data_IF_359706471335
#
_entry.id   IF_359706471335
#
_cell.length_a   1.000
_cell.length_b   1.000
_cell.length_c   1.000
_cell.angle_alpha   90.00
_cell.angle_beta   90.00
_cell.angle_gamma   90.00
#
_symmetry.space_group_name_H-M   'P 1'
#
loop_
_entity.id
_entity.type
_entity.pdbx_description
1 polymer ?
#
# COMPACT_ATOMS: atom_id res chain seq x y z
N UNK A 1 -12.92 69.32 13.47
CA UNK A 1 -12.64 67.83 13.49
C UNK A 1 -10.98 68.54 12.75
N UNK A 2 -9.78 68.61 13.92
CA UNK A 2 -8.32 68.49 13.45
C UNK A 2 -7.57 67.49 12.50
N UNK A 3 -7.27 67.89 11.26
CA UNK A 3 -6.73 66.97 10.20
C UNK A 3 -5.77 65.84 10.69
N UNK A 4 -5.37 66.01 11.95
CA UNK A 4 -4.35 64.71 12.28
C UNK A 4 -5.72 63.44 12.87
N UNK A 5 -6.69 63.58 13.37
CA UNK A 5 -7.60 62.61 13.81
C UNK A 5 -7.58 62.04 12.83
N UNK A 6 -8.03 62.63 11.14
CA UNK A 6 -8.84 62.34 10.21
C UNK A 6 -7.40 61.25 9.97
N UNK A 7 -6.43 61.73 9.51
CA UNK A 7 -4.61 60.77 9.23
C UNK A 7 -4.79 59.66 10.32
N UNK A 8 -4.68 59.73 11.20
CA UNK A 8 -5.02 58.37 12.43
C UNK A 8 -6.19 57.67 12.38
N UNK A 9 -7.16 58.02 12.08
CA UNK A 9 -8.13 57.32 11.79
C UNK A 9 -8.24 56.60 10.43
N UNK A 10 -7.59 56.61 9.26
CA UNK A 10 -7.36 56.21 7.72
C UNK A 10 -5.71 55.62 8.22
N UNK A 11 -5.04 55.94 8.74
CA UNK A 11 -3.27 54.77 8.99
C UNK A 11 -4.08 53.65 9.79
N UNK A 12 -5.01 53.69 10.77
CA UNK A 12 -5.86 53.00 11.61
C UNK A 12 -6.56 51.75 10.72
N UNK A 13 -7.32 52.07 10.38
CA UNK A 13 -8.05 50.99 9.19
C UNK A 13 -7.58 50.84 8.25
N UNK A 14 -6.09 51.67 7.57
CA UNK A 14 -5.50 50.75 6.61
C UNK A 14 -4.81 49.65 6.83
N UNK A 15 -4.49 49.49 8.47
CA UNK A 15 -3.34 48.69 9.30
C UNK A 15 -4.05 47.54 9.56
N UNK A 16 -5.82 47.47 10.19
CA UNK A 16 -6.52 46.34 9.75
C UNK A 16 -6.98 45.72 8.54
N UNK A 17 -6.77 46.59 7.75
CA UNK A 17 -7.03 46.23 6.46
C UNK A 17 -5.90 44.68 5.91
N UNK A 18 -4.75 45.49 6.08
CA UNK A 18 -3.11 44.67 5.47
C UNK A 18 -3.37 43.10 7.14
N UNK A 19 -3.41 43.68 8.21
CA UNK A 19 -3.97 42.48 8.88
C UNK A 19 -4.76 41.67 8.69
N UNK A 20 -6.08 42.15 7.93
CA UNK A 20 -7.34 40.90 7.98
C UNK A 20 -6.46 40.21 6.96
N UNK A 21 -6.22 40.69 5.71
CA UNK A 21 -5.36 39.67 4.63
C UNK A 21 -4.08 38.97 4.55
N UNK A 22 -3.32 39.63 5.80
CA UNK A 22 -2.32 38.46 6.00
C UNK A 22 -2.84 37.12 7.01
N UNK A 23 -4.30 37.44 7.70
CA UNK A 23 -4.98 36.93 8.54
C UNK A 23 -5.77 35.65 7.32
N UNK A 24 -6.31 35.82 6.53
CA UNK A 24 -6.97 35.46 5.17
C UNK A 24 -5.75 34.38 4.23
N UNK A 25 -4.46 35.25 4.58
CA UNK A 25 -3.71 34.54 3.46
C UNK A 25 -3.05 33.29 4.49
N UNK A 26 -3.06 33.45 5.26
CA UNK A 26 -2.58 32.67 6.68
C UNK A 26 -3.24 30.97 6.66
N UNK A 27 -4.81 31.16 6.44
CA UNK A 27 -5.49 30.91 6.74
C UNK A 27 -5.77 29.40 5.77
N UNK A 28 -5.46 30.40 4.17
CA UNK A 28 -5.62 29.38 3.15
C UNK A 28 -4.36 28.47 2.91
N UNK A 29 -3.19 29.46 3.15
CA UNK A 29 -1.59 28.49 3.48
C UNK A 29 -1.97 27.47 3.95
N UNK A 30 -2.69 27.70 5.50
CA UNK A 30 -2.54 25.77 5.71
C UNK A 30 -3.98 25.43 5.48
N UNK A 31 -4.44 25.69 4.98
CA UNK A 31 -5.73 24.78 4.51
C UNK A 31 -5.26 24.25 2.94
N UNK A 32 -4.22 24.90 1.82
CA UNK A 32 -3.57 23.76 0.97
C UNK A 32 -2.52 23.33 1.37
N UNK A 33 -1.81 23.65 3.08
CA UNK A 33 -0.86 22.25 3.53
C UNK A 33 -1.19 21.26 3.28
N UNK A 34 -3.02 21.21 4.20
CA UNK A 34 -3.15 20.27 4.37
C UNK A 34 -4.24 19.33 3.43
N UNK A 35 -4.38 20.14 2.52
CA UNK A 35 -4.84 19.12 0.92
C UNK A 35 -3.89 18.28 0.60
N UNK A 36 -2.63 19.07 0.46
CA UNK A 36 -1.72 18.85 -0.09
C UNK A 36 -1.24 17.40 0.69
N UNK A 37 -1.15 17.84 2.09
CA UNK A 37 -0.50 16.79 2.91
C UNK A 37 -1.81 15.25 2.70
N UNK A 38 -2.63 15.66 2.48
CA UNK A 38 -3.54 14.09 2.46
C UNK A 38 -3.41 13.81 0.83
N UNK A 39 -2.95 14.60 0.03
CA UNK A 39 -3.34 14.26 -0.92
C UNK A 39 -1.83 13.13 -1.50
N UNK A 40 -0.95 13.61 -0.65
CA UNK A 40 0.45 12.78 -0.92
C UNK A 40 0.16 11.47 -0.36
N UNK A 41 -0.29 11.62 1.37
CA UNK A 41 -0.52 10.64 1.82
C UNK A 41 -1.44 9.40 0.81
N UNK A 42 -2.42 9.94 0.01
CA UNK A 42 -3.13 8.69 -0.44
C UNK A 42 -2.67 8.52 -1.86
N UNK A 43 -2.11 9.43 -2.53
CA UNK A 43 -1.23 8.70 -3.32
C UNK A 43 -0.08 7.61 -3.59
N UNK A 44 0.38 7.94 -2.39
CA UNK A 44 1.48 6.97 -1.65
C UNK A 44 0.58 5.64 -1.06
N UNK A 45 -0.54 5.56 -0.91
CA UNK A 45 -0.73 4.17 -0.33
C UNK A 45 -1.13 3.70 -1.53
N UNK A 46 -2.14 4.19 -2.65
CA UNK A 46 -2.23 3.83 -4.13
C UNK A 46 -0.85 3.31 -4.43
N UNK A 47 0.00 3.65 -4.68
CA UNK A 47 1.92 2.81 -5.11
C UNK A 47 2.01 2.08 -4.13
N UNK A 48 1.80 2.04 -2.85
CA UNK A 48 2.12 1.25 -1.71
C UNK A 48 1.11 -0.47 -2.17
N UNK A 49 0.16 -0.21 -2.24
CA UNK A 49 -1.04 -1.52 -2.85
C UNK A 49 -0.84 -2.21 -4.45
N UNK A 50 -0.51 -1.01 -5.08
CA UNK A 50 0.39 -1.74 -6.73
C UNK A 50 1.48 -2.48 -6.51
N UNK A 51 2.26 -2.06 -5.56
CA UNK A 51 3.46 -2.76 -5.31
C UNK A 51 3.13 -3.95 -4.34
N UNK A 52 2.29 -3.99 -3.37
CA UNK A 52 1.89 -5.71 -2.54
C UNK A 52 1.20 -6.14 -3.77
N UNK A 53 0.60 -6.23 -4.37
CA UNK A 53 0.04 -6.27 -5.89
C UNK A 53 1.39 -7.40 -6.44
N UNK A 54 2.02 -6.46 -6.92
CA UNK A 54 3.20 -7.10 -7.50
C UNK A 54 4.55 -8.20 -6.77
N UNK A 55 4.41 -7.60 -4.96
CA UNK A 55 4.91 -8.64 -4.61
C UNK A 55 4.63 -10.11 -4.32
N UNK A 56 2.85 -10.02 -4.25
CA UNK A 56 2.40 -11.57 -4.68
C UNK A 56 2.64 -12.17 -6.08
N UNK A 57 2.23 -11.22 -7.09
CA UNK A 57 2.44 -11.33 -8.60
C UNK A 57 4.24 -12.19 -8.49
N UNK A 58 5.17 -11.54 -8.10
CA UNK A 58 6.34 -12.30 -8.13
C UNK A 58 6.65 -13.36 -7.10
N UNK A 59 5.94 -13.69 -5.71
CA UNK A 59 5.27 -15.04 -5.33
C UNK A 59 4.84 -15.85 -6.20
N UNK A 60 3.78 -15.88 -6.69
CA UNK A 60 3.24 -16.96 -8.00
C UNK A 60 4.25 -17.19 -8.95
N UNK A 61 4.70 -16.28 -9.76
CA UNK A 61 5.87 -16.58 -10.53
C UNK A 61 6.76 -17.13 -10.30
N UNK A 62 7.29 -16.86 -9.14
CA UNK A 62 8.53 -17.66 -8.58
C UNK A 62 8.16 -18.92 -8.70
N UNK A 63 7.12 -19.73 -7.93
CA UNK A 63 6.89 -20.56 -7.33
C UNK A 63 6.27 -21.38 -8.49
N UNK A 64 5.63 -20.77 -9.37
CA UNK A 64 5.15 -21.88 -10.85
C UNK A 64 6.67 -21.85 -11.59
N UNK A 65 7.56 -20.96 -12.15
CA UNK A 65 8.62 -21.88 -12.41
C UNK A 65 10.05 -22.61 -11.46
N UNK A 66 9.91 -22.51 -10.39
CA UNK A 66 10.05 -23.91 -9.34
C UNK A 66 9.92 -24.78 -9.59
N UNK A 67 8.32 -25.03 -9.56
CA UNK A 67 7.98 -26.00 -9.90
C UNK A 67 7.48 -26.70 -11.42
N UNK A 68 7.94 -26.00 -12.09
CA UNK A 68 8.17 -26.45 -14.09
C UNK A 68 9.67 -26.98 -13.87
N UNK A 69 10.44 -26.39 -13.59
CA UNK A 69 11.86 -26.70 -13.98
C UNK A 69 12.54 -27.40 -12.61
N UNK A 70 12.29 -27.01 -11.50
CA UNK A 70 13.24 -27.50 -10.26
C UNK A 70 14.38 -26.72 -9.97
N UNK A 71 14.70 -25.41 -10.58
CA UNK A 71 15.34 -24.54 -10.67
C UNK A 71 15.33 -23.89 -9.06
N UNK A 72 15.74 -23.96 -8.30
CA UNK A 72 16.25 -23.21 -6.72
C UNK A 72 15.97 -21.57 -6.86
N UNK A 73 16.46 -21.00 -8.01
CA UNK A 73 17.07 -20.02 -8.07
C UNK A 73 15.73 -18.99 -8.87
N UNK A 74 14.86 -19.90 -9.00
CA UNK A 74 13.14 -19.27 -9.51
C UNK A 74 12.50 -18.92 -7.99
N UNK A 75 13.38 -19.84 -6.77
CA UNK A 75 12.17 -19.30 -5.43
C UNK A 75 12.55 -17.85 -4.91
N UNK A 76 13.34 -17.57 -5.17
CA UNK A 76 14.08 -15.91 -5.26
C UNK A 76 13.28 -14.94 -5.38
N UNK A 77 12.05 -14.15 -6.13
CA UNK A 77 11.11 -13.89 -6.38
C UNK A 77 9.97 -14.34 -5.29
N UNK A 78 10.00 -15.84 -5.35
CA UNK A 78 9.14 -16.01 -4.04
C UNK A 78 9.47 -15.12 -2.46
N UNK A 79 10.75 -15.73 -2.14
CA UNK A 79 11.24 -15.33 -0.96
C UNK A 79 11.23 -13.76 -0.41
N UNK A 80 11.64 -13.51 -1.68
CA UNK A 80 11.60 -11.82 -1.67
C UNK A 80 10.40 -10.92 -1.63
N UNK A 81 9.69 -11.40 -2.16
CA UNK A 81 8.28 -10.90 -2.44
C UNK A 81 7.02 -11.03 -0.93
N UNK A 82 7.60 -12.47 -0.58
CA UNK A 82 6.95 -12.45 0.71
C UNK A 82 7.54 -11.62 1.81
N UNK A 83 8.25 -11.44 2.01
CA UNK A 83 9.12 -10.51 3.16
C UNK A 83 9.31 -8.84 2.32
N UNK A 84 8.79 -8.80 1.24
CA UNK A 84 8.09 -7.59 1.00
C UNK A 84 6.96 -7.05 0.87
N UNK A 85 5.92 -7.96 0.85
CA UNK A 85 4.73 -7.98 0.90
C UNK A 85 4.34 -7.98 2.72
N UNK A 86 4.73 -8.79 3.60
CA UNK A 86 5.08 -8.75 4.79
C UNK A 86 5.15 -7.01 5.39
N UNK A 87 6.20 -6.54 4.87
CA UNK A 87 6.67 -4.90 5.07
C UNK A 87 5.92 -4.21 4.98
N UNK A 88 5.25 -4.14 3.58
CA UNK A 88 4.36 -3.06 2.91
C UNK A 88 3.07 -3.39 3.58
N UNK A 89 2.34 -4.60 4.04
CA UNK A 89 1.22 -4.67 4.86
C UNK A 89 1.18 -3.85 6.23
N UNK A 90 2.50 -3.72 7.09
CA UNK A 90 2.74 -3.21 8.12
C UNK A 90 2.66 -1.73 8.02
N UNK A 91 3.26 -1.36 6.75
CA UNK A 91 3.29 0.49 6.49
C UNK A 91 1.99 1.21 5.81
N UNK A 92 0.84 -0.25 5.14
CA UNK A 92 -0.43 0.11 4.87
C UNK A 92 -1.14 -0.06 5.88
N UNK A 93 -1.19 -0.61 6.95
CA UNK A 93 -1.74 -0.89 8.37
C UNK A 93 -1.85 0.75 9.05
N UNK A 94 -0.53 1.00 8.86
CA UNK A 94 0.08 2.61 10.22
C UNK A 94 -0.58 3.66 9.44
N UNK A 95 -0.46 3.76 7.83
CA UNK A 95 -1.14 4.69 7.04
C UNK A 95 -2.51 4.62 6.77
N UNK A 96 -3.42 3.90 7.09
CA UNK A 96 -4.77 3.45 7.16
C UNK A 96 -5.77 3.43 8.79
N UNK A 97 -4.68 3.76 9.50
CA UNK A 97 -4.98 3.57 11.06
C UNK A 97 -6.03 4.58 11.81
N UNK A 98 -6.84 5.02 10.64
CA UNK A 98 -8.07 6.33 10.95
C UNK A 98 -9.17 5.82 10.03
N UNK A 99 -8.99 4.73 9.69
CA UNK A 99 -9.80 3.94 8.60
C UNK A 99 -10.28 2.48 8.85
N UNK A 100 -11.00 2.53 9.64
CA UNK A 100 -11.43 0.86 10.08
C UNK A 100 -11.60 -0.11 8.96
N UNK A 101 -12.14 0.41 8.05
CA UNK A 101 -13.17 -0.43 6.95
C UNK A 101 -11.86 -0.85 6.10
N UNK A 102 -10.91 0.06 5.39
CA UNK A 102 -10.00 -0.06 4.88
C UNK A 102 -8.74 -0.85 5.50
N UNK A 103 -8.80 -0.90 6.63
CA UNK A 103 -7.64 -2.17 7.32
C UNK A 103 -8.51 -3.58 7.98
N UNK A 104 -9.45 -3.13 7.44
CA UNK A 104 -10.15 -4.60 7.73
C UNK A 104 -9.84 -5.30 6.55
N UNK A 105 -10.21 -4.48 5.04
CA UNK A 105 -9.77 -5.15 3.47
C UNK A 105 -8.58 -5.73 3.66
N UNK A 106 -7.32 -4.61 4.25
CA UNK A 106 -5.97 -5.07 4.01
C UNK A 106 -5.88 -6.29 5.27
N UNK A 107 -6.46 -6.34 5.76
CA UNK A 107 -6.15 -7.49 6.80
C UNK A 107 -6.70 -8.73 6.38
N UNK A 108 -7.51 -8.27 4.87
CA UNK A 108 -8.40 -9.75 4.05
C UNK A 108 -7.33 -10.50 3.28
N UNK A 109 -6.55 -9.45 2.50
CA UNK A 109 -5.98 -9.64 1.44
C UNK A 109 -4.50 -10.21 2.29
N UNK A 110 -4.17 -9.79 3.59
CA UNK A 110 -2.97 -10.62 4.02
C UNK A 110 -2.86 -12.14 4.38
N UNK A 111 -4.86 -11.98 5.02
CA UNK A 111 -4.76 -13.36 5.16
C UNK A 111 -5.00 -14.43 4.21
N UNK A 112 -5.80 -14.00 2.82
CA UNK A 112 -5.96 -14.85 1.88
C UNK A 112 -4.28 -14.96 1.22
N UNK A 113 -3.13 -14.45 1.30
CA UNK A 113 -2.16 -14.11 1.02
C UNK A 113 -1.53 -15.32 1.75
N UNK A 114 -1.76 -15.83 3.02
CA UNK A 114 -1.31 -16.16 3.56
C UNK A 114 -1.81 -18.13 3.56
N UNK A 115 -3.29 -17.59 2.97
CA UNK A 115 -4.17 -19.14 2.96
C UNK A 115 -3.24 -19.47 1.48
N UNK A 116 -3.22 -19.36 0.45
CA UNK A 116 -2.56 -19.43 -0.61
C UNK A 116 -0.94 -20.16 -0.51
N UNK A 117 -0.22 -18.92 0.27
CA UNK A 117 1.16 -19.47 0.28
C UNK A 117 1.23 -20.56 1.02
N UNK A 118 0.07 -21.06 2.44
CA UNK A 118 -0.01 -22.36 3.34
C UNK A 118 -0.42 -23.39 2.50
N UNK A 119 -1.27 -23.43 1.85
CA UNK A 119 -2.20 -24.09 1.46
C UNK A 119 -2.52 -24.66 -0.47
N UNK A 120 -1.17 -23.70 -1.17
CA UNK A 120 -0.94 -24.39 -2.55
C UNK A 120 0.71 -24.23 -2.59
N UNK A 121 1.14 -22.68 -2.38
CA UNK A 121 2.84 -22.53 -2.70
C UNK A 121 3.81 -24.01 -1.86
N UNK A 122 3.41 -23.83 -0.91
CA UNK A 122 4.25 -24.45 0.26
C UNK A 122 4.49 -25.86 -0.17
N UNK A 123 3.37 -26.36 -0.13
CA UNK A 123 3.19 -27.83 -0.56
C UNK A 123 3.82 -28.26 -2.11
N UNK A 124 3.67 -27.35 -3.06
CA UNK A 124 4.44 -27.34 -4.27
C UNK A 124 5.72 -27.03 -4.37
N UNK A 125 6.27 -26.45 -3.61
CA UNK A 125 7.95 -26.14 -3.16
C UNK A 125 7.96 -27.74 -3.07
N UNK A 126 7.55 -28.19 -1.47
CA UNK A 126 8.05 -29.64 -1.04
C UNK A 126 7.88 -30.12 -1.59
N UNK A 127 7.30 -30.93 -2.63
CA UNK A 127 6.76 -31.85 -3.17
C UNK A 127 8.22 -31.81 -3.99
N UNK A 128 8.56 -30.96 -4.82
CA UNK A 128 9.40 -30.72 -5.86
C UNK A 128 11.16 -30.47 -5.09
N UNK A 129 10.98 -30.08 -3.88
CA UNK A 129 12.59 -30.07 -3.10
C UNK A 129 12.58 -31.65 -2.92
N UNK A 130 11.38 -32.43 -2.53
CA UNK A 130 11.26 -34.06 -1.83
C UNK A 130 11.46 -34.77 -3.18
N UNK A 131 11.99 -34.54 -4.38
CA UNK A 131 11.92 -35.07 -5.68
C UNK A 131 10.77 -35.27 -6.52
N UNK A 132 9.47 -34.94 -5.78
CA UNK A 132 8.52 -35.82 -6.36
C UNK A 132 7.82 -34.72 -7.25
N UNK A 133 8.09 -34.63 -8.48
CA UNK A 133 8.03 -33.54 -9.45
C UNK A 133 6.31 -33.62 -9.81
N UNK A 134 6.12 -34.75 -10.18
CA UNK A 134 5.08 -35.54 -10.99
C UNK A 134 3.74 -35.02 -10.26
N UNK A 135 3.92 -35.15 -8.16
CA UNK A 135 3.32 -34.76 -7.40
C UNK A 135 2.73 -33.58 -7.64
N UNK A 136 3.81 -32.25 -7.23
CA UNK A 136 3.87 -30.80 -7.53
C UNK A 136 2.97 -30.54 -8.93
N UNK A 137 3.31 -30.95 -9.86
CA UNK A 137 2.27 -31.14 -10.85
C UNK A 137 0.89 -31.32 -10.85
N UNK A 138 0.65 -32.59 -9.93
CA UNK A 138 -0.82 -32.85 -9.79
C UNK A 138 -1.50 -31.99 -8.82
N UNK A 139 -0.37 -30.82 -7.89
CA UNK A 139 -1.24 -29.96 -7.07
C UNK A 139 -1.32 -28.63 -7.69
N UNK A 140 -0.86 -28.81 -8.66
CA UNK A 140 -0.78 -27.63 -9.73
C UNK A 140 -1.83 -27.67 -10.54
N UNK A 141 -2.43 -28.64 -10.93
CA UNK A 141 -3.38 -29.17 -11.32
C UNK A 141 -4.97 -29.41 -10.92
N UNK A 142 -4.90 -29.41 -9.77
CA UNK A 142 -5.70 -29.08 -8.90
C UNK A 142 -6.65 -28.27 -8.72
N UNK A 143 -6.20 -26.99 -9.23
CA UNK A 143 -6.09 -25.51 -9.49
C UNK A 143 -6.65 -25.05 -8.14
N UNK A 144 -6.49 -25.61 -6.90
CA UNK A 144 -6.24 -24.64 -5.54
C UNK A 144 -5.14 -23.20 -5.57
N UNK A 145 -3.76 -23.89 -6.04
CA UNK A 145 -3.06 -22.29 -6.38
C UNK A 145 -4.04 -21.22 -7.24
N UNK A 146 -4.47 -21.77 -8.52
CA UNK A 146 -5.12 -20.81 -9.04
C UNK A 146 -6.46 -20.04 -8.33
N UNK A 147 -6.51 -21.13 -7.82
CA UNK A 147 -8.34 -20.31 -6.92
C UNK A 147 -7.82 -19.23 -5.79
N UNK A 148 -7.08 -19.92 -4.85
CA UNK A 148 -6.50 -19.36 -3.64
C UNK A 148 -6.21 -17.77 -4.04
N UNK A 149 -5.12 -17.85 -5.01
CA UNK A 149 -4.51 -16.70 -5.69
C UNK A 149 -5.51 -15.42 -6.31
N UNK A 150 -6.60 -16.19 -7.18
CA UNK A 150 -7.26 -15.69 -7.48
C UNK A 150 -8.54 -14.84 -6.71
N UNK A 151 -7.80 -14.79 -5.54
CA UNK A 151 -9.28 -13.74 -4.38
C UNK A 151 -7.79 -12.11 -4.30
N UNK A 152 -6.67 -12.91 -4.72
CA UNK A 152 -5.76 -11.63 -4.64
C UNK A 152 -5.82 -10.83 -5.75
N UNK A 153 -6.22 -11.33 -6.88
CA UNK A 153 -5.96 -10.29 -7.85
C UNK A 153 -7.96 -9.36 -8.29
#
# INVERSE_FOLDING_TARGET
MTSRRRISLLIGAFLLLLASNTAFAAVGVTARDRLSANAVRYSRAGDDIRALLADYVDQETGVRGFVITGDDSLLDPYRRGRRAADARLGELAGLLAGHTALRRQLRQVGLAARAWQRDAAEPEISAVQQGRQREAGTLVASGTGRRLFGVLR
#
